data_IF_397857254512
#
_entry.id   IF_397857254512
#
_cell.length_a   1.000
_cell.length_b   1.000
_cell.length_c   1.000
_cell.angle_alpha   90.00
_cell.angle_beta   90.00
_cell.angle_gamma   90.00
#
_symmetry.space_group_name_H-M   'P 1'
#
loop_
_entity.id
_entity.type
_entity.pdbx_description
1 polymer ?
#
# COMPACT_ATOMS: atom_id res chain seq x y z
N UNK A 1 -13.63 14.78 -12.80
CA UNK A 1 -13.23 13.28 -12.95
C UNK A 1 -13.78 11.96 -12.42
N UNK A 2 -14.68 11.14 -12.77
CA UNK A 2 -14.65 9.96 -11.84
C UNK A 2 -14.03 9.26 -11.78
N UNK A 3 -13.19 8.23 -10.44
CA UNK A 3 -11.81 7.74 -10.56
C UNK A 3 -13.17 6.15 -10.25
N UNK A 4 -12.12 4.89 -10.26
CA UNK A 4 -12.19 3.35 -10.16
C UNK A 4 -11.20 3.43 -9.14
N UNK A 5 -12.18 2.58 -8.51
CA UNK A 5 -11.20 2.15 -7.17
C UNK A 5 -11.63 0.50 -6.79
N UNK A 6 -10.15 -0.22 -6.32
CA UNK A 6 -10.29 -1.36 -5.76
C UNK A 6 -9.53 -1.59 -4.26
N UNK A 7 -10.47 -2.39 -3.53
CA UNK A 7 -9.75 -2.48 -1.89
C UNK A 7 -9.39 -3.51 -1.78
N UNK A 8 -8.35 -4.10 -1.37
CA UNK A 8 -7.42 -5.48 -1.06
C UNK A 8 -7.52 -5.16 0.50
N UNK A 9 -7.48 -6.27 1.25
CA UNK A 9 -6.88 -6.51 2.45
C UNK A 9 -5.50 -6.90 2.28
N UNK A 10 -4.60 -6.26 3.57
CA UNK A 10 -3.18 -6.77 3.65
C UNK A 10 -2.67 -6.73 4.92
N UNK A 11 -1.69 -7.49 5.00
CA UNK A 11 -1.36 -7.51 6.71
C UNK A 11 0.21 -6.75 6.05
N UNK A 12 1.08 -5.95 7.58
CA UNK A 12 2.03 -5.47 7.54
C UNK A 12 3.04 -6.62 7.65
N UNK A 13 3.48 -7.44 6.88
CA UNK A 13 4.57 -8.08 7.43
C UNK A 13 6.03 -8.17 7.52
N UNK A 14 6.29 -7.20 7.41
CA UNK A 14 7.91 -6.79 7.82
C UNK A 14 7.96 -5.00 7.72
N UNK A 15 8.71 -4.36 8.28
CA UNK A 15 9.04 -2.56 8.05
C UNK A 15 10.68 -2.90 7.96
N UNK A 16 11.38 -2.68 6.81
CA UNK A 16 12.84 -2.83 6.63
C UNK A 16 13.34 -1.25 6.68
N UNK A 17 14.45 -1.72 7.70
CA UNK A 17 14.90 -0.36 7.89
C UNK A 17 15.64 -0.11 6.40
N UNK A 18 16.33 1.48 6.43
CA UNK A 18 17.26 1.71 5.11
C UNK A 18 18.66 1.31 5.81
N UNK A 19 19.54 0.66 5.09
CA UNK A 19 20.81 1.06 5.40
C UNK A 19 21.52 2.21 5.23
N UNK A 20 21.19 2.78 4.48
CA UNK A 20 21.58 4.13 4.04
C UNK A 20 21.35 5.45 5.62
N UNK A 21 22.07 5.96 5.71
CA UNK A 21 21.67 7.00 6.74
C UNK A 21 20.63 8.30 6.38
N UNK A 22 19.23 8.47 6.94
CA UNK A 22 18.70 9.38 6.99
C UNK A 22 17.87 9.17 5.34
N UNK A 23 17.90 7.72 4.67
CA UNK A 23 16.94 7.54 3.92
C UNK A 23 15.30 6.79 5.18
N UNK A 24 14.11 6.51 4.34
CA UNK A 24 13.10 6.64 5.09
C UNK A 24 13.11 5.03 4.87
N UNK A 25 12.39 4.10 6.00
CA UNK A 25 11.94 2.54 6.00
C UNK A 25 10.68 2.41 5.16
N UNK A 26 10.77 1.08 4.72
CA UNK A 26 9.79 0.42 4.37
C UNK A 26 8.94 -0.09 4.64
N UNK A 27 7.58 -0.72 4.56
CA UNK A 27 6.65 -1.42 5.23
C UNK A 27 6.20 -2.38 4.01
N UNK A 28 6.75 -3.61 4.21
CA UNK A 28 6.43 -4.71 3.36
C UNK A 28 4.62 -5.02 3.84
N UNK A 29 3.57 -4.81 2.89
CA UNK A 29 2.76 -5.37 3.04
C UNK A 29 2.26 -6.45 1.87
N UNK A 30 1.96 -7.57 2.69
CA UNK A 30 1.08 -8.72 2.27
C UNK A 30 -0.18 -8.27 1.76
N UNK A 31 -0.67 -8.85 0.82
CA UNK A 31 -2.32 -8.68 0.19
C UNK A 31 -2.69 -9.78 -0.24
N UNK A 32 -4.08 -10.09 0.74
CA UNK A 32 -4.62 -11.57 1.14
C UNK A 32 -5.23 -12.22 -0.20
N UNK A 33 -5.58 -11.45 -1.00
CA UNK A 33 -5.99 -11.57 -2.00
C UNK A 33 -4.91 -11.40 -3.68
N UNK A 34 -4.03 -11.85 -3.47
CA UNK A 34 -2.83 -11.90 -4.57
C UNK A 34 -2.71 -13.09 -4.72
N UNK A 35 -1.75 -13.35 -6.20
CA UNK A 35 -1.54 -14.66 -6.11
C UNK A 35 -0.30 -15.19 -5.79
N UNK A 36 -0.08 -16.11 -5.38
CA UNK A 36 0.77 -16.90 -4.27
C UNK A 36 2.49 -16.21 -4.24
N UNK A 37 2.64 -15.79 -5.39
CA UNK A 37 3.72 -15.15 -5.67
C UNK A 37 4.39 -13.78 -5.88
N UNK A 38 2.99 -12.97 -6.04
CA UNK A 38 3.35 -11.50 -6.18
C UNK A 38 2.32 -10.73 -5.06
N UNK A 39 2.34 -11.34 -4.04
CA UNK A 39 1.61 -10.67 -2.25
C UNK A 39 2.45 -9.68 -2.30
N UNK A 40 3.23 -9.18 -2.29
CA UNK A 40 4.31 -8.06 -1.90
C UNK A 40 3.96 -6.92 -2.23
N UNK A 41 3.91 -5.45 -1.63
CA UNK A 41 4.02 -4.64 -1.78
C UNK A 41 4.61 -3.51 -1.04
N UNK A 42 5.87 -3.26 -1.49
CA UNK A 42 6.84 -2.33 -0.53
C UNK A 42 6.24 -0.62 -0.74
N UNK A 43 6.04 0.01 0.36
CA UNK A 43 5.94 1.34 0.27
C UNK A 43 6.68 2.12 1.20
N UNK A 44 7.42 3.35 1.01
CA UNK A 44 7.82 4.07 2.47
C UNK A 44 6.71 4.35 3.82
N UNK A 45 7.25 3.81 4.89
CA UNK A 45 6.48 3.71 6.02
C UNK A 45 5.97 4.74 6.48
N UNK A 46 5.37 5.88 5.68
CA UNK A 46 4.83 6.96 6.10
C UNK A 46 3.27 7.35 6.09
N UNK A 47 2.19 7.02 6.80
CA UNK A 47 0.99 7.32 6.67
C UNK A 47 0.70 8.97 7.38
N UNK A 48 -0.57 9.75 7.13
CA UNK A 48 -0.64 10.45 7.39
C UNK A 48 -2.42 10.66 7.90
N UNK A 49 -2.97 11.34 9.06
CA UNK A 49 -4.05 11.74 9.59
C UNK A 49 -4.31 12.49 8.74
N UNK A 50 -5.82 13.39 9.52
CA UNK A 50 -6.68 14.20 8.86
C UNK A 50 -5.93 15.73 8.93
N UNK A 51 -5.03 15.69 10.12
CA UNK A 51 -4.61 17.11 10.49
C UNK A 51 -3.02 16.85 9.98
N UNK A 52 -2.45 16.02 8.87
CA UNK A 52 -0.67 15.94 8.36
C UNK A 52 -0.04 15.51 9.64
N UNK A 53 -0.52 14.99 10.70
CA UNK A 53 0.43 14.40 11.45
C UNK A 53 0.76 13.12 11.09
N UNK A 54 2.16 13.02 11.02
CA UNK A 54 2.96 11.66 10.32
C UNK A 54 2.91 10.75 11.52
N UNK A 55 2.89 9.23 10.92
CA UNK A 55 2.94 8.08 11.78
C UNK A 55 3.70 7.23 10.86
N UNK A 56 3.57 5.90 11.74
CA UNK A 56 4.82 4.35 10.90
C UNK A 56 3.45 3.08 11.13
N UNK A 57 3.64 2.74 9.99
CA UNK A 57 2.77 1.34 10.02
C UNK A 57 3.67 0.13 11.24
N UNK A 58 3.28 -0.85 11.93
CA UNK A 58 3.57 -1.85 12.80
C UNK A 58 3.54 -2.85 12.15
N UNK A 59 4.45 -4.05 12.38
CA UNK A 59 4.14 -5.14 11.78
C UNK A 59 2.94 -5.99 12.46
N UNK A 60 2.55 -6.80 11.66
CA UNK A 60 0.97 -7.63 12.01
C UNK A 60 0.09 -6.34 12.00
N UNK A 61 0.13 -5.13 11.73
CA UNK A 61 -1.28 -4.38 11.39
C UNK A 61 -1.70 -5.03 10.10
N UNK A 62 -3.39 -5.21 10.63
CA UNK A 62 -4.38 -4.97 9.52
C UNK A 62 -4.46 -3.44 8.71
N UNK A 63 -4.18 -3.93 7.53
CA UNK A 63 -4.59 -2.38 6.37
C UNK A 63 -5.46 -2.69 4.99
N UNK A 64 -5.95 -1.92 4.74
CA UNK A 64 -6.72 -1.55 3.44
C UNK A 64 -5.62 -1.40 2.40
N UNK A 65 -5.49 -1.92 1.64
CA UNK A 65 -4.64 -1.62 0.43
C UNK A 65 -5.68 -0.93 -0.77
N UNK A 66 -6.05 0.11 -1.20
CA UNK A 66 -6.64 1.07 -1.97
C UNK A 66 -5.74 1.58 -3.43
N UNK A 67 -6.10 0.92 -4.45
CA UNK A 67 -6.01 1.29 -6.00
C UNK A 67 -6.65 2.27 -6.27
N UNK A 68 -6.37 3.26 -6.58
CA UNK A 68 -7.36 4.33 -7.24
C UNK A 68 -6.63 4.85 -8.44
N UNK A 69 -7.57 4.78 -9.88
CA UNK A 69 -6.88 5.52 -11.11
C UNK A 69 -8.15 6.66 -11.72
N UNK A 70 -8.05 7.27 -11.95
CA UNK A 70 -8.60 8.02 -12.60
C UNK A 70 -9.27 7.52 -14.25
N UNK A 71 -10.13 7.67 -14.39
CA UNK A 71 -11.14 7.15 -15.81
C UNK A 71 -10.52 6.34 -17.09
N UNK A 72 -10.19 8.35 -17.23
CA UNK A 72 -9.31 8.42 -18.52
C UNK A 72 -8.09 7.40 -18.26
N UNK A 73 -7.43 7.15 -17.31
CA UNK A 73 -5.88 5.88 -17.15
C UNK A 73 -6.94 4.16 -16.95
N UNK A 74 -7.74 4.33 -17.62
CA UNK A 74 -8.44 3.00 -17.06
C UNK A 74 -8.93 2.29 -18.52
N UNK A 75 -9.06 1.21 -19.15
CA UNK A 75 -9.93 0.63 -20.15
C UNK A 75 -10.89 -0.59 -19.76
N UNK A 76 -11.86 -0.94 -20.34
CA UNK A 76 -12.81 -1.54 -20.49
C UNK A 76 -12.32 -3.14 -20.18
N UNK A 77 -12.90 -3.51 -19.08
CA UNK A 77 -12.06 -5.37 -19.19
C UNK A 77 -13.10 -6.21 -20.31
N UNK A 78 -12.06 -6.65 -21.21
CA UNK A 78 -12.88 -7.24 -22.07
C UNK A 78 -13.32 -8.45 -21.67
N UNK A 79 -15.17 -9.05 -22.80
CA UNK A 79 -15.72 -9.44 -21.89
C UNK A 79 -14.90 -11.24 -21.80
#
# INVERSE_FOLDING_TARGET
MSKKKRRLRGTVQKVIKSPFPGAPEKAQIGVDEADDLYREIRIENVVTDENGEQAHLKPGAKVDVVVEAASDATTKKPD
#
